data_IF_924092512938
#
_entry.id   IF_924092512938
#
_cell.length_a   1.000
_cell.length_b   1.000
_cell.length_c   1.000
_cell.angle_alpha   90.00
_cell.angle_beta   90.00
_cell.angle_gamma   90.00
#
_symmetry.space_group_name_H-M   'P 1'
#
loop_
_entity.id
_entity.type
_entity.pdbx_description
1 polymer ?
#
# COMPACT_ATOMS: atom_id res chain seq x y z
N UNK A 1 1.32 66.88 5.63
CA UNK A 1 1.10 66.44 4.05
C UNK A 1 2.42 65.14 3.93
N UNK A 2 2.14 63.92 5.05
CA UNK A 2 2.77 62.79 5.07
C UNK A 2 2.51 61.53 5.00
N UNK A 3 1.78 61.01 4.11
CA UNK A 3 1.08 60.10 4.61
C UNK A 3 2.13 58.36 4.79
N UNK A 4 2.07 57.52 5.79
CA UNK A 4 3.05 56.27 6.17
C UNK A 4 2.70 54.80 5.66
N UNK A 5 1.29 54.97 5.03
CA UNK A 5 0.70 53.60 4.24
C UNK A 5 0.86 52.84 3.06
N UNK A 6 2.49 53.08 2.62
CA UNK A 6 2.53 52.34 1.23
C UNK A 6 3.89 51.50 1.24
N UNK A 7 3.91 50.50 2.27
CA UNK A 7 5.27 50.18 2.43
C UNK A 7 4.89 48.09 1.84
N UNK A 8 3.33 47.43 2.85
CA UNK A 8 2.88 46.59 3.23
C UNK A 8 2.51 45.40 2.40
N UNK A 9 2.29 46.10 0.78
CA UNK A 9 1.48 45.29 0.09
C UNK A 9 2.31 44.36 -0.84
N UNK A 10 3.97 44.34 -1.31
CA UNK A 10 4.86 43.64 -2.39
C UNK A 10 5.41 42.56 -1.71
N UNK A 11 5.73 41.60 -0.35
CA UNK A 11 5.88 41.06 -0.15
C UNK A 11 5.34 39.73 -0.01
N UNK A 12 3.95 39.33 -0.61
CA UNK A 12 2.91 38.48 -0.23
C UNK A 12 3.61 37.28 -1.63
N UNK A 13 3.66 37.87 -2.73
CA UNK A 13 3.94 36.87 -3.78
C UNK A 13 5.30 36.46 -3.81
N UNK A 14 6.09 37.09 -3.59
CA UNK A 14 7.50 36.76 -3.63
C UNK A 14 7.54 35.49 -2.82
N UNK A 15 7.13 35.84 -1.39
CA UNK A 15 7.24 34.35 -0.24
C UNK A 15 6.31 33.19 -0.97
N UNK A 16 5.30 33.41 -1.43
CA UNK A 16 4.44 32.44 -2.25
C UNK A 16 5.34 32.18 -3.06
N UNK A 17 6.01 32.80 -4.49
CA UNK A 17 6.51 31.86 -5.38
C UNK A 17 8.04 31.05 -4.85
N UNK A 18 8.77 31.57 -3.88
CA UNK A 18 9.75 30.64 -3.09
C UNK A 18 9.31 29.77 -2.58
N UNK A 19 8.00 29.29 -1.52
CA UNK A 19 7.80 28.16 -0.84
C UNK A 19 6.82 27.42 -1.80
N UNK A 20 6.58 27.84 -2.99
CA UNK A 20 6.07 26.90 -4.10
C UNK A 20 7.02 26.55 -4.73
N UNK A 21 8.54 27.00 -5.26
CA UNK A 21 9.56 26.37 -5.80
C UNK A 21 10.27 25.41 -5.00
N UNK A 22 10.18 25.68 -3.53
CA UNK A 22 10.63 24.75 -3.16
C UNK A 22 9.94 23.29 -2.40
N UNK A 23 8.55 24.00 -2.53
CA UNK A 23 7.83 22.54 -2.64
C UNK A 23 7.80 21.94 -4.27
N UNK A 24 7.80 22.43 -5.10
CA UNK A 24 8.31 21.70 -6.72
C UNK A 24 9.72 21.19 -6.97
N UNK A 25 10.48 21.32 -6.58
CA UNK A 25 11.74 20.82 -5.93
C UNK A 25 12.06 19.69 -5.34
N UNK A 26 11.30 19.81 -3.94
CA UNK A 26 10.95 18.70 -2.77
C UNK A 26 10.51 17.65 -3.75
N UNK A 27 9.24 17.98 -4.34
CA UNK A 27 8.47 16.87 -5.14
C UNK A 27 8.70 15.90 -7.01
N UNK A 28 10.07 16.69 -7.12
CA UNK A 28 11.01 16.89 -8.14
C UNK A 28 12.19 15.61 -7.88
N UNK A 29 12.35 16.08 -6.62
CA UNK A 29 13.23 15.06 -5.60
C UNK A 29 12.87 13.93 -5.07
N UNK A 30 11.90 13.93 -4.52
CA UNK A 30 10.69 12.96 -4.07
C UNK A 30 10.76 11.73 -5.14
N UNK A 31 10.24 12.19 -6.02
CA UNK A 31 9.79 11.44 -7.33
C UNK A 31 11.08 10.80 -8.43
N UNK A 32 12.00 11.55 -8.10
CA UNK A 32 13.75 11.13 -8.69
C UNK A 32 14.06 9.87 -7.73
N UNK A 33 13.47 9.75 -6.34
CA UNK A 33 13.98 8.44 -5.38
C UNK A 33 13.33 7.52 -5.70
N UNK A 34 14.57 6.49 -6.13
CA UNK A 34 14.60 5.08 -6.88
C UNK A 34 13.77 4.56 -5.64
N UNK A 35 13.56 4.31 -4.82
CA UNK A 35 13.09 3.39 -3.73
C UNK A 35 11.91 3.68 -3.97
N UNK A 36 11.12 5.20 -3.63
CA UNK A 36 9.68 5.85 -3.91
C UNK A 36 9.33 4.97 -4.87
N UNK A 37 9.78 5.23 -6.29
CA UNK A 37 9.24 4.71 -7.57
C UNK A 37 9.26 3.04 -7.39
N UNK A 38 9.79 2.20 -6.99
CA UNK A 38 10.08 0.97 -6.79
C UNK A 38 8.89 0.52 -6.00
N UNK A 39 8.73 1.42 -4.68
CA UNK A 39 7.65 0.28 -3.53
C UNK A 39 6.14 1.22 -4.60
N UNK A 40 6.09 2.27 -5.35
CA UNK A 40 4.80 2.71 -6.18
C UNK A 40 5.08 1.37 -7.19
N UNK A 41 5.57 1.06 -7.82
CA UNK A 41 6.04 0.25 -8.74
C UNK A 41 5.36 -1.58 -8.43
N UNK A 42 5.91 -1.65 -6.92
CA UNK A 42 5.29 -3.32 -6.38
C UNK A 42 3.91 -3.08 -6.29
N UNK A 43 3.52 -1.62 -5.64
CA UNK A 43 2.03 -1.74 -5.37
C UNK A 43 1.23 -1.97 -6.83
N UNK A 44 1.98 -0.93 -7.99
CA UNK A 44 1.29 -0.95 -9.12
C UNK A 44 0.96 -2.45 -9.60
N UNK A 45 1.35 -3.45 -9.48
CA UNK A 45 2.30 -4.44 -10.33
C UNK A 45 1.06 -5.12 -9.19
N UNK A 46 0.81 -5.09 -7.88
CA UNK A 46 0.32 -5.82 -7.34
C UNK A 46 -1.42 -6.04 -7.77
N UNK A 47 -1.41 -4.50 -7.72
CA UNK A 47 -2.91 -3.93 -8.14
C UNK A 47 -3.81 -4.85 -9.57
N UNK A 48 -2.96 -5.39 -10.30
CA UNK A 48 -2.85 -5.88 -11.83
C UNK A 48 -2.99 -7.38 -11.53
N UNK A 49 -2.17 -7.60 -10.53
CA UNK A 49 -1.70 -9.59 -10.24
C UNK A 49 -2.07 -10.05 -9.37
N UNK A 50 -3.11 -9.25 -8.48
CA UNK A 50 -3.83 -9.81 -7.46
C UNK A 50 -5.32 -11.00 -7.76
N UNK A 51 -6.09 -10.24 -9.20
CA UNK A 51 -6.60 -11.16 -9.51
C UNK A 51 -6.44 -12.41 -10.44
N UNK A 52 -5.10 -12.57 -10.75
CA UNK A 52 -4.87 -13.85 -11.55
C UNK A 52 -3.87 -14.63 -10.57
N UNK A 53 -3.24 -13.52 -8.99
CA UNK A 53 -2.92 -14.98 -8.30
C UNK A 53 -4.28 -15.29 -7.30
N UNK A 54 -5.52 -14.47 -7.47
CA UNK A 54 -6.58 -15.17 -6.52
C UNK A 54 -6.73 -16.39 -7.38
N UNK A 55 -6.70 -16.25 -8.85
CA UNK A 55 -7.09 -17.66 -9.93
C UNK A 55 -6.31 -18.46 -9.38
N UNK A 56 -5.10 -18.22 -9.61
CA UNK A 56 -4.11 -19.22 -9.64
C UNK A 56 -2.70 -19.08 -8.65
N UNK A 57 -3.49 -19.53 -7.63
CA UNK A 57 -2.22 -19.18 -6.45
C UNK A 57 -1.02 -19.70 -6.00
N UNK A 58 -1.00 -20.77 -7.38
CA UNK A 58 0.28 -21.59 -7.48
C UNK A 58 1.93 -21.09 -8.07
N UNK A 59 1.47 -19.73 -8.70
CA UNK A 59 2.36 -18.77 -9.47
C UNK A 59 2.82 -17.77 -8.99
N UNK A 60 2.58 -17.68 -7.58
CA UNK A 60 2.97 -16.82 -6.43
C UNK A 60 4.36 -16.10 -6.53
N UNK A 61 5.34 -17.29 -6.57
CA UNK A 61 6.68 -17.01 -6.43
C UNK A 61 7.20 -16.85 -7.30
N UNK A 62 7.16 -17.13 -8.83
CA UNK A 62 7.45 -16.98 -10.00
C UNK A 62 6.83 -15.51 -10.47
N UNK A 63 5.72 -14.77 -9.68
CA UNK A 63 5.44 -13.17 -10.06
C UNK A 63 6.18 -12.50 -8.99
N UNK A 64 6.12 -13.14 -7.77
CA UNK A 64 7.10 -12.03 -6.33
C UNK A 64 8.80 -12.01 -6.89
N UNK A 65 9.04 -12.79 -7.55
CA UNK A 65 10.57 -13.26 -7.65
C UNK A 65 11.32 -11.83 -8.50
N UNK A 66 10.77 -11.54 -9.73
CA UNK A 66 11.30 -10.42 -9.80
C UNK A 66 10.89 -9.01 -9.70
N UNK A 67 10.21 -8.45 -8.72
CA UNK A 67 9.74 -7.69 -7.92
C UNK A 67 10.75 -7.60 -6.75
N UNK A 68 10.83 -8.69 -6.11
CA UNK A 68 11.65 -8.36 -5.01
C UNK A 68 13.02 -8.46 -5.09
N UNK A 69 13.65 -8.93 -6.54
CA UNK A 69 14.87 -8.71 -6.83
C UNK A 69 14.72 -6.83 -7.50
N UNK A 70 13.73 -6.57 -7.92
CA UNK A 70 13.90 -4.94 -8.46
C UNK A 70 14.24 -3.87 -7.00
N UNK A 71 13.36 -4.63 -6.35
CA UNK A 71 12.94 -3.75 -4.90
C UNK A 71 14.77 -3.65 -3.86
N UNK A 72 14.87 -4.88 -3.83
CA UNK A 72 16.29 -4.77 -3.02
C UNK A 72 17.60 -4.13 -3.91
N UNK A 73 17.64 -3.75 -5.54
CA UNK A 73 18.12 -3.49 -6.30
C UNK A 73 17.83 -1.80 -6.00
N UNK A 74 16.87 -1.55 -5.36
CA UNK A 74 16.63 -0.03 -4.99
C UNK A 74 16.82 0.25 -4.02
N UNK A 75 16.32 -0.80 -3.12
CA UNK A 75 17.24 -0.77 -1.83
C UNK A 75 18.54 -0.48 -1.36
N UNK A 76 19.49 -0.96 -2.44
CA UNK A 76 20.65 -0.93 -2.09
C UNK A 76 21.04 0.10 -2.72
N UNK A 77 21.09 1.36 -3.34
CA UNK A 77 21.07 2.70 -3.72
C UNK A 77 20.62 3.60 -2.32
N UNK A 78 22.17 4.43 -2.16
CA UNK A 78 22.15 5.32 -1.09
C UNK A 78 20.99 5.99 -0.86
N UNK A 79 19.92 5.94 0.46
CA UNK A 79 19.02 6.94 0.43
C UNK A 79 18.79 8.08 0.26
N UNK A 80 18.03 8.30 -0.53
CA UNK A 80 17.73 9.98 -0.66
C UNK A 80 17.13 10.91 0.21
N UNK A 81 16.04 9.81 0.83
CA UNK A 81 15.11 10.42 1.60
C UNK A 81 14.69 9.08 3.11
N UNK A 82 14.55 9.51 4.27
CA UNK A 82 13.60 8.75 5.32
C UNK A 82 12.41 8.08 4.53
N UNK A 83 11.74 8.94 4.06
CA UNK A 83 10.36 8.48 3.60
C UNK A 83 10.33 7.53 2.09
N UNK A 84 11.17 7.68 1.07
CA UNK A 84 11.51 6.69 0.58
C UNK A 84 11.59 5.27 0.76
N UNK A 85 12.62 5.24 1.81
CA UNK A 85 13.24 4.15 2.82
C UNK A 85 12.15 3.53 3.15
N UNK A 86 11.24 4.07 4.14
CA UNK A 86 10.25 3.36 4.53
C UNK A 86 9.30 2.78 3.73
N UNK A 87 8.82 3.26 2.62
CA UNK A 87 8.02 3.37 1.32
C UNK A 87 8.80 2.25 1.10
N UNK A 88 9.95 1.69 0.35
CA UNK A 88 10.19 0.78 0.11
C UNK A 88 10.32 -0.47 0.54
N UNK A 89 10.39 -0.30 2.36
CA UNK A 89 10.82 -1.41 2.72
C UNK A 89 9.19 -1.65 3.58
N UNK A 90 8.24 -1.05 3.60
CA UNK A 90 7.09 -1.13 3.85
C UNK A 90 6.29 -2.41 2.54
N UNK A 91 6.86 -1.91 1.24
CA UNK A 91 6.22 -2.80 0.10
C UNK A 91 7.37 -3.98 0.23
N UNK A 92 8.69 -4.18 0.40
CA UNK A 92 9.25 -5.12 0.65
C UNK A 92 7.86 -6.29 1.39
N UNK A 93 7.81 -5.97 2.67
CA UNK A 93 7.04 -6.67 3.92
C UNK A 93 5.78 -6.76 3.05
N UNK A 94 5.11 -5.76 2.48
CA UNK A 94 3.61 -6.31 1.53
C UNK A 94 4.04 -7.23 0.71
N UNK A 95 4.90 -7.45 -0.34
CA UNK A 95 5.20 -8.60 -1.29
C UNK A 95 5.23 -9.87 -0.72
N UNK A 96 6.35 -9.43 -0.06
CA UNK A 96 6.36 -10.91 0.71
C UNK A 96 5.05 -11.89 1.60
N UNK A 97 4.27 -11.15 2.46
CA UNK A 97 3.26 -11.10 3.54
C UNK A 97 2.13 -11.23 1.70
N UNK A 98 2.11 -11.01 0.31
CA UNK A 98 1.30 -11.56 -0.38
C UNK A 98 1.88 -12.71 -1.00
N UNK A 99 3.49 -12.75 -1.09
CA UNK A 99 3.79 -14.10 -1.87
C UNK A 99 3.25 -15.03 -0.92
N UNK A 100 3.72 -15.34 0.56
CA UNK A 100 3.36 -16.19 1.79
C UNK A 100 1.74 -16.55 1.47
N UNK A 101 1.02 -15.21 1.51
CA UNK A 101 -0.48 -15.91 1.37
C UNK A 101 -1.03 -17.05 0.28
N UNK A 102 -0.54 -16.29 -0.71
CA UNK A 102 -0.49 -17.51 -2.16
C UNK A 102 -0.01 -18.42 -2.21
N UNK A 103 1.56 -18.41 -1.53
CA UNK A 103 1.98 -19.65 -1.37
C UNK A 103 1.25 -20.85 -0.76
N UNK A 104 0.44 -20.23 0.82
CA UNK A 104 0.03 -21.07 1.59
C UNK A 104 -1.04 -21.32 1.41
N UNK A 105 -2.10 -20.56 0.63
CA UNK A 105 -3.36 -21.16 -0.10
C UNK A 105 -2.81 -22.19 -1.33
N UNK A 106 -2.08 -21.71 -2.19
CA UNK A 106 -1.53 -23.01 -2.99
C UNK A 106 -1.24 -24.49 -2.32
N UNK A 107 -0.18 -24.35 -1.42
CA UNK A 107 0.27 -25.47 -0.18
C UNK A 107 -1.00 -26.47 0.25
N UNK A 108 -1.91 -25.74 1.00
CA UNK A 108 -2.97 -25.94 1.00
C UNK A 108 -4.07 -26.24 0.48
N UNK A 109 -3.90 -26.33 -1.48
CA UNK A 109 -5.12 -26.89 -2.26
C UNK A 109 -6.09 -26.06 -2.24
N UNK A 110 -6.13 -24.59 -1.57
CA UNK A 110 -7.48 -23.48 -1.37
C UNK A 110 -7.88 -22.62 -2.08
N UNK A 111 -8.87 -22.62 -2.69
CA UNK A 111 -9.02 -21.59 -3.66
C UNK A 111 -9.68 -20.39 -2.98
N UNK A 112 -9.41 -18.94 -3.10
CA UNK A 112 -9.74 -18.07 -2.54
C UNK A 112 -11.67 -18.19 -1.99
N UNK A 113 -12.16 -18.10 -0.89
CA UNK A 113 -13.60 -17.91 -0.58
C UNK A 113 -14.13 -16.49 -0.45
N UNK A 114 -15.37 -16.30 -0.58
CA UNK A 114 -15.99 -15.10 -0.94
C UNK A 114 -15.31 -14.16 -0.07
N UNK A 115 -15.28 -14.26 0.87
CA UNK A 115 -14.67 -13.14 2.42
C UNK A 115 -12.86 -13.32 1.98
N UNK A 116 -12.41 -13.60 1.30
CA UNK A 116 -10.96 -13.41 0.56
C UNK A 116 -11.01 -12.62 -0.13
N UNK A 117 -11.94 -13.52 -1.34
CA UNK A 117 -12.46 -12.32 -2.75
C UNK A 117 -12.67 -11.17 -2.40
N UNK A 118 -13.58 -10.92 -1.33
CA UNK A 118 -14.18 -9.35 -0.86
C UNK A 118 -13.02 -8.46 -0.59
N UNK A 119 -12.02 -9.29 0.50
CA UNK A 119 -11.05 -8.46 0.97
C UNK A 119 -9.84 -8.11 -0.15
N UNK A 120 -9.66 -9.31 -1.26
CA UNK A 120 -8.78 -9.25 -2.06
C UNK A 120 -8.85 -7.91 -3.27
N UNK A 121 -10.49 -7.89 -3.31
CA UNK A 121 -11.19 -6.66 -4.42
C UNK A 121 -10.66 -5.13 -3.87
N UNK A 122 -10.82 -5.32 -2.22
CA UNK A 122 -10.82 -4.26 -1.83
C UNK A 122 -8.72 -3.45 -1.66
N UNK A 123 -8.37 -4.90 -1.42
CA UNK A 123 -6.95 -4.64 -1.60
C UNK A 123 -6.88 -3.54 -3.06
N UNK A 124 -7.23 -4.39 -4.14
CA UNK A 124 -6.77 -4.46 -5.59
C UNK A 124 -7.48 -2.72 -5.49
N UNK A 125 -8.69 -2.39 -4.88
CA UNK A 125 -8.49 -1.07 -5.67
C UNK A 125 -8.05 -0.08 -4.48
N UNK A 126 -7.41 -0.53 -3.19
CA UNK A 126 -6.62 0.44 -2.66
C UNK A 126 -5.46 0.75 -3.02
N UNK A 127 -4.45 -0.28 -3.59
CA UNK A 127 -3.53 -0.58 -4.38
C UNK A 127 -3.47 0.50 -5.94
N UNK A 128 -4.43 0.86 -6.67
CA UNK A 128 -4.95 1.59 -7.89
C UNK A 128 -5.12 2.78 -6.94
N UNK A 129 -5.53 3.24 -5.97
CA UNK A 129 -5.53 4.33 -5.23
C UNK A 129 -4.01 5.12 -4.52
N UNK A 130 -3.46 4.38 -3.94
CA UNK A 130 -2.47 4.55 -3.59
C UNK A 130 -1.23 5.60 -4.25
N UNK A 131 -1.06 5.90 -6.09
CA UNK A 131 -0.24 6.85 -6.36
C UNK A 131 -0.73 8.27 -5.84
N UNK A 132 -2.13 8.02 -5.94
CA UNK A 132 -2.95 9.62 -5.79
C UNK A 132 -2.39 10.26 -4.37
N UNK A 133 -1.53 9.16 -3.14
CA UNK A 133 -0.94 9.54 -1.76
C UNK A 133 0.06 10.73 -2.09
N UNK A 134 0.70 10.82 -3.48
CA UNK A 134 1.96 11.33 -3.67
C UNK A 134 1.58 12.71 -3.96
N UNK A 135 -0.04 13.19 -4.31
CA UNK A 135 -0.71 14.48 -5.06
C UNK A 135 -1.33 15.29 -3.82
N UNK A 136 -0.07 16.51 -3.19
CA UNK A 136 -0.60 17.21 -2.43
C UNK A 136 -1.96 17.78 -2.30
N UNK A 137 -2.90 17.92 -3.40
CA UNK A 137 -4.42 18.10 -3.73
C UNK A 137 -5.31 16.75 -3.02
N UNK A 138 -4.71 15.68 -3.20
CA UNK A 138 -5.83 14.70 -3.33
C UNK A 138 -5.42 13.48 -1.97
N UNK A 139 -4.09 13.50 -1.39
CA UNK A 139 -3.83 12.22 -0.60
C UNK A 139 -4.18 12.39 0.51
N UNK A 140 -5.12 13.43 1.39
CA UNK A 140 -5.83 13.43 2.64
C UNK A 140 -7.00 12.61 2.61
N UNK A 141 -7.64 13.08 1.32
CA UNK A 141 -8.83 12.42 0.46
C UNK A 141 -8.81 10.58 0.16
N UNK A 142 -7.14 10.12 -0.37
CA UNK A 142 -7.28 9.12 -0.50
C UNK A 142 -6.81 8.83 0.21
N UNK A 143 -5.90 9.23 1.47
CA UNK A 143 -5.47 8.19 2.71
C UNK A 143 -7.17 7.57 3.11
N UNK A 144 -8.20 8.57 3.29
CA UNK A 144 -9.23 8.30 3.57
C UNK A 144 -10.21 7.22 3.05
N UNK A 145 -9.60 7.06 1.88
CA UNK A 145 -10.09 6.05 0.61
C UNK A 145 -9.63 4.73 1.37
N UNK A 146 -8.27 4.52 0.99
CA UNK A 146 -7.80 3.83 1.14
C UNK A 146 -8.02 3.20 2.72
N UNK A 147 -8.03 3.45 3.68
CA UNK A 147 -8.84 3.66 5.21
C UNK A 147 -9.65 3.00 5.53
N UNK A 148 -10.98 3.64 4.68
CA UNK A 148 -12.17 2.83 3.83
C UNK A 148 -12.62 1.38 3.23
N UNK A 149 -11.43 1.36 2.33
CA UNK A 149 -11.21 0.11 1.64
C UNK A 149 -10.76 -1.12 2.73
N UNK A 150 -9.03 -0.60 3.11
CA UNK A 150 -8.83 -2.12 4.18
C UNK A 150 -9.99 -1.96 5.20
N UNK A 151 -10.34 -1.21 5.59
CA UNK A 151 -11.51 -1.39 6.99
C UNK A 151 -12.73 -2.42 6.47
N UNK A 152 -13.11 -2.21 5.94
CA UNK A 152 -14.26 -2.77 4.77
C UNK A 152 -13.52 -4.24 4.71
N UNK A 153 -12.58 -4.57 3.85
CA UNK A 153 -11.60 -5.58 4.18
C UNK A 153 -11.94 -6.65 5.29
N UNK A 154 -11.12 -5.49 6.16
CA UNK A 154 -10.79 -6.53 7.93
C UNK A 154 -12.46 -6.54 8.39
N UNK A 155 -13.39 -6.08 8.20
CA UNK A 155 -14.45 -6.15 8.96
C UNK A 155 -15.16 -7.84 8.10
N UNK A 156 -15.04 -7.80 6.97
CA UNK A 156 -14.91 -9.01 6.33
C UNK A 156 -14.32 -10.24 6.75
N UNK A 157 -13.10 -10.12 6.61
CA UNK A 157 -12.62 -11.31 7.20
C UNK A 157 -12.73 -11.36 8.76
N UNK A 158 -12.93 -10.54 9.49
CA UNK A 158 -13.09 -10.77 10.69
C UNK A 158 -14.71 -11.46 11.00
N UNK A 159 -15.30 -11.39 10.18
CA UNK A 159 -16.95 -11.83 9.87
C UNK A 159 -16.87 -13.51 9.74
N UNK A 160 -16.10 -14.10 8.70
CA UNK A 160 -15.85 -15.17 8.30
C UNK A 160 -15.11 -15.80 9.03
N UNK A 161 -14.12 -15.23 10.06
CA UNK A 161 -13.48 -15.65 11.48
C UNK A 161 -14.30 -16.18 12.32
N UNK A 162 -14.94 -15.37 12.17
CA UNK A 162 -15.51 -15.69 13.91
C UNK A 162 -17.24 -16.96 13.30
N UNK A 163 -17.11 -16.98 12.30
CA UNK A 163 -18.38 -18.07 11.77
C UNK A 163 -17.18 -19.26 11.73
N UNK A 164 -16.44 -18.87 11.40
CA UNK A 164 -15.43 -20.37 11.41
C UNK A 164 -14.79 -20.79 12.67
N UNK A 165 -14.93 -19.91 13.60
CA UNK A 165 -14.87 -20.38 15.04
C UNK A 165 -16.12 -20.91 15.83
N UNK A 166 -16.90 -20.62 15.44
CA UNK A 166 -18.18 -21.07 15.55
C UNK A 166 -18.75 -22.54 15.71
N UNK A 167 -18.49 -22.62 13.95
CA UNK A 167 -18.80 -24.44 13.41
C UNK A 167 -18.14 -25.41 14.05
N UNK A 168 -18.74 -25.55 15.39
CA UNK A 168 -17.88 -27.01 16.07
C UNK A 168 -17.77 -28.36 15.51
N UNK A 169 -18.21 -28.63 14.25
CA UNK A 169 -18.25 -29.26 14.26
C UNK A 169 -16.74 -29.78 13.23
N UNK A 170 -15.86 -29.02 12.63
CA UNK A 170 -14.67 -29.34 11.69
C UNK A 170 -13.37 -28.86 12.03
N UNK A 171 -13.38 -29.00 13.07
CA UNK A 171 -12.08 -27.99 13.82
C UNK A 171 -10.49 -27.59 13.13
N UNK A 172 -9.97 -29.21 12.21
CA UNK A 172 -8.86 -28.92 11.41
C UNK A 172 -9.06 -27.88 10.28
N UNK A 173 -9.92 -28.02 9.63
CA UNK A 173 -11.03 -27.22 8.63
C UNK A 173 -10.83 -25.63 9.23
N UNK A 174 -11.58 -25.10 10.23
CA UNK A 174 -11.76 -23.84 10.53
C UNK A 174 -9.87 -23.51 11.22
N UNK A 175 -9.04 -24.36 11.64
CA UNK A 175 -7.90 -23.67 12.33
C UNK A 175 -7.43 -23.20 10.21
N UNK A 176 -7.49 -24.07 9.54
CA UNK A 176 -6.99 -23.53 8.12
C UNK A 176 -7.44 -22.08 7.98
N UNK A 177 -9.07 -22.01 7.86
CA UNK A 177 -9.69 -20.85 7.57
C UNK A 177 -9.12 -19.55 8.24
N UNK A 178 -8.87 -20.08 9.43
CA UNK A 178 -8.79 -19.10 10.60
C UNK A 178 -7.12 -18.07 10.05
N UNK A 179 -6.06 -19.26 9.50
CA UNK A 179 -4.89 -18.68 9.45
C UNK A 179 -4.42 -18.29 8.12
N UNK A 180 -5.73 -18.54 7.38
CA UNK A 180 -5.84 -18.08 5.92
C UNK A 180 -6.46 -16.09 5.73
N UNK A 181 -7.68 -16.28 6.91
CA UNK A 181 -8.00 -14.80 7.37
C UNK A 181 -7.21 -14.26 8.08
N UNK A 182 -6.00 -14.56 8.68
CA UNK A 182 -5.19 -14.03 9.39
C UNK A 182 -3.85 -13.09 8.56
N UNK A 183 -3.69 -14.27 8.18
CA UNK A 183 -2.61 -14.03 6.56
C UNK A 183 -2.90 -12.94 5.72
N UNK A 184 -4.08 -12.90 5.25
CA UNK A 184 -4.59 -11.26 4.36
C UNK A 184 -4.96 -10.36 5.38
N UNK A 185 -5.25 -10.67 6.36
CA UNK A 185 -5.30 -9.19 7.27
C UNK A 185 -3.66 -8.60 7.99
N UNK A 186 -3.10 -9.22 8.18
CA UNK A 186 -1.53 -9.22 8.20
C UNK A 186 -0.89 -8.59 6.88
N UNK A 187 -1.59 -8.63 5.39
CA UNK A 187 -1.17 -8.16 4.41
C UNK A 187 -1.91 -6.60 4.28
N UNK A 188 -3.19 -6.67 4.75
CA UNK A 188 -3.42 -5.37 4.92
C UNK A 188 -3.15 -4.76 5.48
N UNK A 189 -2.96 -5.29 6.50
CA UNK A 189 -1.57 -3.74 7.57
C UNK A 189 -0.24 -3.63 7.10
N UNK A 190 0.39 -4.39 6.10
CA UNK A 190 1.55 -3.98 5.91
C UNK A 190 1.32 -3.19 4.49
N UNK A 191 0.02 -3.13 3.92
CA UNK A 191 -0.10 -2.03 2.91
C UNK A 191 -0.72 -0.61 3.38
N UNK A 192 -1.02 -0.82 4.48
CA UNK A 192 -1.66 0.09 5.10
C UNK A 192 -0.34 1.29 5.55
N UNK A 193 0.94 0.14 5.99
CA UNK A 193 2.14 0.51 6.80
C UNK A 193 3.06 1.75 5.86
N UNK A 194 2.76 0.68 4.14
CA UNK A 194 3.38 1.58 3.10
C UNK A 194 2.80 2.91 2.59
N UNK A 195 1.05 2.50 2.50
CA UNK A 195 0.72 3.97 2.06
C UNK A 195 0.65 5.26 3.35
N UNK A 196 0.92 5.04 4.76
CA UNK A 196 1.44 6.01 5.81
C UNK A 196 2.72 6.39 4.74
N UNK A 197 3.51 5.35 4.68
CA UNK A 197 4.84 5.73 4.30
C UNK A 197 4.70 6.93 2.50
N UNK A 198 4.09 6.26 2.09
CA UNK A 198 3.75 7.30 0.89
C UNK A 198 2.95 8.39 1.36
N UNK A 199 2.69 8.69 2.20
CA UNK A 199 1.60 9.78 2.62
C UNK A 199 2.58 10.86 3.45
N UNK A 200 3.51 10.58 4.11
CA UNK A 200 4.45 11.30 4.56
C UNK A 200 5.86 11.30 3.70
N UNK A 201 5.79 10.55 2.24
CA UNK A 201 6.79 11.12 1.36
C UNK A 201 6.31 12.36 0.78
#
# INVERSE_FOLDING_TARGET
MTDPERGRLKAFPVLFCILFNKMLRRFRLQLSDRRLRAALRIIGDCRLGIGDLAASPGVAAAFFKPLRKRLAGALAAPPASAAGSAAAAAAEDLAGRLEKFFTDLALHGMVPDQPIKNALLCLQKACGEAPSLLSLRRRTKTLAGIHALSAAAQKELRLARRAARSAGSDFPANLKFDTMYSGLDAVLNAFMRCAAALYEA
#
